data_IF_689202554264
#
_entry.id   IF_689202554264
#
_cell.length_a   1.000
_cell.length_b   1.000
_cell.length_c   1.000
_cell.angle_alpha   90.00
_cell.angle_beta   90.00
_cell.angle_gamma   90.00
#
_symmetry.space_group_name_H-M   'P 1'
#
loop_
_entity.id
_entity.type
_entity.pdbx_description
1 polymer ?
#
# COMPACT_ATOMS: atom_id res chain seq x y z
N UNK A 1 -26.01 -42.11 -0.73
CA UNK A 1 -26.01 -40.60 -1.76
C UNK A 1 -26.51 -39.23 -1.24
N UNK A 2 -27.12 -39.31 -0.48
CA UNK A 2 -27.44 -38.00 0.42
C UNK A 2 -26.07 -37.46 0.97
N UNK A 3 -25.34 -37.74 1.15
CA UNK A 3 -24.17 -36.97 1.80
C UNK A 3 -22.95 -36.30 0.22
N UNK A 4 -23.16 -37.64 -0.07
CA UNK A 4 -22.47 -37.21 -1.61
C UNK A 4 -23.00 -35.90 -2.23
N UNK A 5 -24.13 -35.57 -2.60
CA UNK A 5 -25.02 -34.48 -3.19
C UNK A 5 -24.97 -33.53 -2.25
N UNK A 6 -24.86 -33.92 -0.76
CA UNK A 6 -24.89 -32.37 -0.04
C UNK A 6 -23.55 -31.76 -0.38
N UNK A 7 -22.18 -32.76 -0.48
CA UNK A 7 -20.79 -32.31 -0.64
C UNK A 7 -20.84 -31.38 -1.75
N UNK A 8 -21.08 -32.18 -2.98
CA UNK A 8 -21.11 -31.38 -4.26
C UNK A 8 -22.33 -30.15 -4.47
N UNK A 9 -23.09 -29.91 -3.53
CA UNK A 9 -23.92 -28.74 -3.48
C UNK A 9 -23.33 -27.48 -2.99
N UNK A 10 -22.27 -28.09 -2.13
CA UNK A 10 -21.54 -26.77 -1.07
C UNK A 10 -19.96 -26.62 -1.83
N UNK A 11 -19.79 -27.73 -2.67
CA UNK A 11 -18.54 -27.22 -3.42
C UNK A 11 -18.42 -26.08 -4.48
N UNK A 12 -20.35 -26.22 -5.18
CA UNK A 12 -20.55 -25.56 -6.14
C UNK A 12 -20.61 -23.99 -5.39
N UNK A 13 -21.57 -23.58 -4.06
CA UNK A 13 -21.26 -22.13 -3.66
C UNK A 13 -20.25 -21.93 -3.40
N UNK A 14 -19.23 -23.09 -2.87
CA UNK A 14 -18.26 -22.00 -2.35
C UNK A 14 -16.89 -21.57 -3.88
N UNK A 15 -17.29 -22.27 -4.84
CA UNK A 15 -16.80 -21.98 -6.28
C UNK A 15 -17.12 -20.81 -6.79
N UNK A 16 -18.78 -20.06 -6.64
CA UNK A 16 -20.02 -19.42 -7.04
C UNK A 16 -19.12 -18.53 -5.96
N UNK A 17 -19.21 -18.70 -5.07
CA UNK A 17 -18.62 -17.03 -4.01
C UNK A 17 -17.18 -16.67 -4.40
N UNK A 18 -16.14 -17.68 -4.53
CA UNK A 18 -14.68 -17.48 -4.78
C UNK A 18 -14.76 -16.64 -6.04
N UNK A 19 -15.32 -16.91 -7.45
CA UNK A 19 -15.78 -16.34 -8.56
C UNK A 19 -16.19 -14.91 -8.31
N UNK A 20 -17.91 -14.75 -7.44
CA UNK A 20 -17.93 -13.28 -7.55
C UNK A 20 -17.06 -12.35 -6.59
N UNK A 21 -16.25 -12.70 -5.62
CA UNK A 21 -15.03 -12.25 -4.59
C UNK A 21 -14.27 -11.63 -5.99
N UNK A 22 -13.59 -12.22 -6.57
CA UNK A 22 -12.61 -12.52 -7.70
C UNK A 22 -12.83 -11.50 -8.19
N UNK A 23 -14.03 -11.68 -9.36
CA UNK A 23 -14.37 -10.15 -10.21
C UNK A 23 -14.83 -9.06 -9.30
N UNK A 24 -15.26 -8.81 -8.17
CA UNK A 24 -15.31 -7.95 -7.69
C UNK A 24 -14.22 -7.12 -6.94
N UNK A 25 -12.90 -7.96 -6.92
CA UNK A 25 -11.64 -7.19 -7.12
C UNK A 25 -10.93 -6.87 -8.27
N UNK A 26 -11.27 -7.41 -8.95
CA UNK A 26 -11.08 -7.23 -10.51
C UNK A 26 -11.56 -6.03 -11.36
N UNK A 27 -12.51 -5.83 -10.77
CA UNK A 27 -13.56 -4.34 -10.71
C UNK A 27 -13.42 -3.22 -9.93
N UNK A 28 -12.54 -3.74 -8.93
CA UNK A 28 -12.44 -2.43 -8.10
C UNK A 28 -10.87 -1.85 -8.23
N UNK A 29 -10.07 -2.61 -9.03
CA UNK A 29 -8.35 -2.60 -8.84
C UNK A 29 -8.13 -1.45 -10.35
N UNK A 30 -7.40 -0.86 -9.74
CA UNK A 30 -7.07 0.24 -10.92
C UNK A 30 -5.23 0.44 -10.83
N UNK A 31 -5.08 -0.08 -10.42
CA UNK A 31 -3.05 -0.22 -10.20
C UNK A 31 -2.57 -1.93 -10.05
N UNK A 32 -2.08 -2.26 -10.39
CA UNK A 32 -1.06 -3.46 -9.98
C UNK A 32 -0.17 -3.90 -11.07
N UNK A 33 1.01 -3.98 -10.24
CA UNK A 33 2.52 -3.93 -10.39
C UNK A 33 3.17 -5.58 -9.53
N UNK A 34 2.94 -6.35 -10.30
CA UNK A 34 3.63 -7.65 -9.47
C UNK A 34 5.16 -8.26 -9.24
N UNK A 35 6.17 -7.01 -10.10
CA UNK A 35 6.87 -7.07 -10.13
C UNK A 35 7.47 -7.88 -11.33
N UNK A 36 6.99 -9.08 -11.55
CA UNK A 36 7.28 -10.55 -12.32
C UNK A 36 7.75 -10.06 -13.99
N UNK A 37 7.11 -9.33 -14.46
CA UNK A 37 7.33 -8.56 -15.77
C UNK A 37 8.47 -7.82 -16.00
N UNK A 38 8.70 -6.94 -14.91
CA UNK A 38 9.62 -5.78 -14.83
C UNK A 38 9.10 -5.10 -13.91
N UNK A 39 9.66 -3.58 -14.11
CA UNK A 39 8.91 -2.58 -13.13
C UNK A 39 8.25 -1.51 -13.30
N UNK A 40 7.51 -2.04 -14.38
CA UNK A 40 6.12 -1.21 -15.36
C UNK A 40 5.01 -2.10 -14.54
N UNK A 41 3.94 -1.13 -14.23
CA UNK A 41 2.99 -1.90 -13.35
C UNK A 41 2.17 -2.77 -14.42
N UNK A 42 1.59 -4.00 -14.60
CA UNK A 42 0.98 -4.29 -15.43
C UNK A 42 -0.52 -3.85 -15.43
N UNK A 43 -0.82 -3.71 -14.57
CA UNK A 43 -2.37 -2.88 -14.74
C UNK A 43 -1.89 -0.96 -14.05
N UNK A 44 -2.68 -0.26 -14.79
CA UNK A 44 -2.87 0.99 -14.96
C UNK A 44 -3.56 1.46 -15.45
N UNK A 45 -4.44 2.30 -14.70
CA UNK A 45 -5.79 3.11 -14.87
C UNK A 45 -4.74 5.21 -15.66
N UNK A 46 -3.73 5.33 -14.66
CA UNK A 46 -3.51 6.06 -15.40
C UNK A 46 -2.20 5.84 -15.99
N UNK A 47 -0.84 6.15 -15.25
CA UNK A 47 0.90 6.24 -15.60
C UNK A 47 1.14 4.54 -15.42
N UNK A 48 1.70 3.35 -15.99
CA UNK A 48 2.27 2.65 -15.31
C UNK A 48 3.79 2.80 -14.95
N UNK A 49 4.22 3.43 -15.34
CA UNK A 49 5.41 4.18 -15.04
C UNK A 49 6.10 3.89 -13.64
N UNK A 50 7.36 3.21 -13.49
CA UNK A 50 7.99 3.68 -11.55
C UNK A 50 9.29 4.92 -12.48
N UNK A 51 9.01 5.59 -11.41
CA UNK A 51 9.94 6.93 -11.53
C UNK A 51 11.00 6.97 -10.08
N UNK A 52 12.38 7.36 -10.47
CA UNK A 52 13.23 7.92 -9.64
C UNK A 52 13.18 9.21 -9.59
N UNK A 53 13.48 9.73 -8.50
CA UNK A 53 14.10 11.28 -7.86
C UNK A 53 15.32 10.70 -7.95
N UNK A 54 16.39 11.27 -8.74
CA UNK A 54 17.48 11.54 -9.08
C UNK A 54 18.10 12.36 -8.49
N UNK A 55 17.52 13.92 -8.01
CA UNK A 55 18.00 14.46 -7.45
C UNK A 55 17.03 15.11 -6.71
N UNK A 56 17.32 15.67 -5.65
CA UNK A 56 16.57 17.05 -4.75
C UNK A 56 17.21 18.52 -4.89
N UNK A 57 17.70 18.59 -5.47
CA UNK A 57 18.86 19.91 -5.23
C UNK A 57 19.40 20.33 -6.57
N UNK A 58 19.53 21.71 -7.18
CA UNK A 58 18.94 22.25 -6.51
C UNK A 58 17.22 22.55 -6.39
N UNK A 59 17.12 21.53 -7.76
CA UNK A 59 15.23 21.11 -7.66
C UNK A 59 15.12 20.05 -7.96
N UNK A 60 13.77 19.50 -8.01
CA UNK A 60 13.75 17.89 -8.18
C UNK A 60 13.63 17.35 -9.51
N UNK A 61 14.82 16.33 -9.59
CA UNK A 61 14.90 15.60 -11.00
C UNK A 61 14.32 14.62 -10.73
N UNK A 62 12.91 14.46 -11.78
CA UNK A 62 12.64 12.85 -11.93
C UNK A 62 13.29 12.36 -13.33
N UNK A 63 13.45 10.81 -13.37
CA UNK A 63 13.78 9.96 -14.51
C UNK A 63 12.66 9.01 -14.48
N UNK A 64 12.05 8.44 -15.43
CA UNK A 64 11.64 7.32 -15.61
C UNK A 64 12.57 6.04 -15.39
N UNK A 65 12.09 4.96 -14.67
CA UNK A 65 12.77 3.63 -14.79
C UNK A 65 13.28 3.32 -13.40
N UNK A 66 14.02 2.60 -12.95
CA UNK A 66 14.75 2.46 -11.46
C UNK A 66 16.36 2.79 -11.59
N UNK A 67 16.55 4.32 -10.90
CA UNK A 67 18.27 4.68 -11.17
C UNK A 67 18.59 5.04 -9.67
N UNK A 68 18.40 3.85 -8.87
CA UNK A 68 18.64 3.63 -7.95
C UNK A 68 20.20 3.29 -7.46
N UNK A 69 21.10 3.21 -8.43
CA UNK A 69 22.23 2.71 -8.00
C UNK A 69 22.84 1.75 -7.71
N UNK A 70 21.87 0.79 -8.18
CA UNK A 70 21.92 -0.71 -6.89
C UNK A 70 21.44 -0.59 -5.72
N UNK A 71 21.14 0.25 -4.78
CA UNK A 71 20.80 0.57 -3.50
C UNK A 71 19.28 0.56 -3.22
N UNK A 72 18.41 -0.16 -4.47
CA UNK A 72 17.05 -0.55 -5.37
C UNK A 72 17.27 -1.24 -6.34
N UNK A 73 17.12 -2.38 -6.29
CA UNK A 73 16.89 -3.52 -7.16
C UNK A 73 15.50 -4.48 -7.62
N UNK A 74 15.45 -4.29 -8.85
CA UNK A 74 14.42 -5.32 -9.21
C UNK A 74 15.46 -6.77 -9.45
N UNK A 75 14.88 -7.74 -8.47
CA UNK A 75 15.41 -8.89 -8.58
C UNK A 75 14.44 -10.24 -8.69
N UNK A 76 14.81 -10.99 -9.23
CA UNK A 76 14.70 -12.29 -9.94
C UNK A 76 14.36 -13.83 -8.67
N UNK A 77 13.46 -14.77 -8.89
CA UNK A 77 13.62 -15.61 -8.29
C UNK A 77 13.49 -15.27 -6.25
N UNK A 78 12.95 -14.42 -6.07
CA UNK A 78 12.78 -13.18 -4.67
C UNK A 78 11.15 -12.98 -4.18
N UNK A 79 10.41 -13.09 -5.48
CA UNK A 79 9.00 -12.60 -5.49
C UNK A 79 8.58 -13.53 -4.31
N UNK A 80 6.98 -13.05 -3.93
CA UNK A 80 6.07 -13.50 -3.25
C UNK A 80 5.89 -15.24 -3.02
N UNK A 81 6.20 -15.54 -4.48
CA UNK A 81 5.61 -17.21 -5.33
C UNK A 81 7.17 -17.41 -5.94
N UNK A 82 8.25 -17.06 -5.89
CA UNK A 82 9.21 -17.13 -6.48
C UNK A 82 9.19 -16.70 -7.76
N UNK A 83 8.30 -15.45 -8.25
CA UNK A 83 8.49 -14.59 -9.17
C UNK A 83 9.72 -13.47 -9.20
N UNK A 84 9.32 -12.30 -9.47
CA UNK A 84 10.02 -10.92 -9.01
C UNK A 84 9.92 -9.96 -7.47
N UNK A 85 10.53 -8.96 -7.03
CA UNK A 85 10.54 -8.20 -6.27
C UNK A 85 11.47 -7.00 -6.46
N UNK A 86 10.65 -5.93 -5.78
CA UNK A 86 12.13 -5.07 -5.20
C UNK A 86 12.64 -5.18 -3.94
N UNK A 87 14.23 -5.16 -4.25
CA UNK A 87 15.20 -5.41 -3.10
C UNK A 87 15.49 -3.83 -2.99
N UNK A 88 14.91 -3.23 -1.18
CA UNK A 88 15.99 -2.01 -0.80
C UNK A 88 17.21 -2.65 0.13
N UNK A 89 18.51 -2.58 -0.34
CA UNK A 89 19.49 -2.69 0.41
C UNK A 89 20.55 -1.52 1.16
N UNK A 90 19.83 -0.21 1.24
CA UNK A 90 20.23 0.86 1.24
C UNK A 90 19.28 1.92 1.82
N UNK A 91 19.46 2.43 2.94
CA UNK A 91 18.27 3.79 3.69
C UNK A 91 18.16 4.66 2.92
N UNK A 92 18.94 4.88 2.76
CA UNK A 92 19.54 6.10 1.64
C UNK A 92 19.41 6.02 0.40
N UNK A 93 18.52 4.94 -0.48
CA UNK A 93 18.37 4.74 -1.56
C UNK A 93 17.47 6.06 -2.18
N UNK A 94 17.63 6.29 -3.89
CA UNK A 94 17.06 6.94 -4.67
C UNK A 94 15.13 6.64 -4.06
N UNK A 95 14.37 7.37 -3.85
CA UNK A 95 13.16 7.39 -3.59
C UNK A 95 12.58 7.33 -4.88
N UNK A 96 11.93 6.33 -5.09
CA UNK A 96 11.17 5.97 -6.18
C UNK A 96 10.07 5.46 -5.77
N UNK A 97 8.49 6.18 -6.86
CA UNK A 97 7.49 6.01 -7.08
C UNK A 97 6.90 5.45 -8.60
N UNK A 98 5.11 5.05 -8.17
CA UNK A 98 4.35 5.48 -9.23
C UNK A 98 3.79 6.63 -9.55
N UNK A 99 3.10 6.83 -10.50
CA UNK A 99 2.42 8.26 -10.41
C UNK A 99 0.80 8.04 -9.57
N UNK A 100 0.37 8.48 -9.24
CA UNK A 100 -1.04 8.07 -8.69
C UNK A 100 -2.66 8.79 -9.60
N UNK A 101 -2.15 9.73 -10.40
CA UNK A 101 -3.26 10.18 -10.93
C UNK A 101 -4.04 8.96 -11.81
N UNK A 102 -4.79 8.67 -11.74
CA UNK A 102 -5.94 7.58 -12.03
C UNK A 102 -6.11 6.41 -11.57
N UNK A 103 -4.88 5.96 -11.43
CA UNK A 103 -4.14 4.90 -10.56
C UNK A 103 -4.63 4.94 -8.81
N UNK A 104 -4.68 5.90 -8.12
CA UNK A 104 -5.36 5.93 -6.85
C UNK A 104 -6.46 6.52 -6.65
N UNK A 105 -7.31 6.86 -8.18
CA UNK A 105 -8.59 7.32 -8.21
C UNK A 105 -9.32 8.02 -6.79
N UNK A 106 -8.11 9.35 -6.69
CA UNK A 106 -8.74 10.29 -5.52
C UNK A 106 -9.94 10.78 -6.52
N UNK A 107 -10.71 11.45 -5.15
CA UNK A 107 -11.57 12.24 -5.56
C UNK A 107 -12.04 13.51 -4.21
N UNK A 108 -12.75 14.59 -5.14
CA UNK A 108 -12.83 16.11 -3.99
C UNK A 108 -14.03 15.84 -3.14
N UNK A 109 -14.63 14.36 -3.43
CA UNK A 109 -15.67 14.40 -2.31
C UNK A 109 -16.32 12.34 -2.11
N UNK A 110 -16.49 12.13 -1.10
CA UNK A 110 -16.76 11.07 -0.36
C UNK A 110 -15.96 9.50 -1.47
N UNK A 111 -14.65 10.47 -1.31
CA UNK A 111 -13.59 9.43 -1.64
C UNK A 111 -13.22 8.47 -1.25
N UNK A 112 -13.05 7.12 -1.50
CA UNK A 112 -12.42 5.85 -0.68
C UNK A 112 -12.14 5.07 -1.53
N UNK A 113 -11.39 4.04 -1.12
CA UNK A 113 -10.27 3.04 -1.91
C UNK A 113 -9.16 2.56 -1.39
N UNK A 114 -8.61 1.41 -1.38
CA UNK A 114 -7.18 0.81 -0.94
C UNK A 114 -6.13 0.88 -1.26
N UNK A 115 -4.90 0.58 -0.47
CA UNK A 115 -3.93 0.05 -1.20
C UNK A 115 -3.21 -0.80 -0.32
N UNK A 116 -2.22 -1.93 -1.27
CA UNK A 116 -1.53 -3.21 -0.36
C UNK A 116 -0.48 -3.39 -1.64
N UNK A 117 0.93 -3.82 -0.36
CA UNK A 117 1.86 -4.30 -1.20
C UNK A 117 2.04 -5.70 -0.15
N UNK A 118 3.17 -6.74 -0.33
CA UNK A 118 3.49 -7.65 0.62
C UNK A 118 5.06 -7.14 0.73
N UNK A 119 5.59 -7.70 2.21
CA UNK A 119 6.86 -6.88 2.87
C UNK A 119 7.49 -8.23 3.07
N UNK A 120 8.96 -8.25 3.24
CA UNK A 120 9.42 -9.55 3.52
C UNK A 120 10.49 -8.55 4.27
N UNK A 121 10.99 -8.67 5.35
CA UNK A 121 11.93 -8.30 6.26
C UNK A 121 11.86 -8.80 7.81
N UNK A 122 13.10 -8.39 8.40
CA UNK A 122 13.38 -8.65 10.03
C UNK A 122 13.04 -7.11 9.97
N UNK A 123 12.43 -6.53 11.15
CA UNK A 123 12.26 -5.02 11.23
C UNK A 123 13.55 -4.94 12.58
N UNK A 124 14.21 -5.88 13.50
CA UNK A 124 14.67 -5.55 14.17
C UNK A 124 16.14 -5.71 13.52
N UNK A 125 16.34 -6.60 12.76
CA UNK A 125 18.02 -6.69 12.40
C UNK A 125 18.31 -6.29 11.09
N UNK A 126 17.05 -5.64 10.41
CA UNK A 126 17.34 -5.23 8.91
C UNK A 126 17.15 -3.96 8.59
N UNK A 127 16.36 -3.14 9.52
CA UNK A 127 16.30 -1.91 9.51
C UNK A 127 17.25 -1.50 10.46
N UNK A 128 18.04 0.09 9.35
CA UNK A 128 18.27 1.02 9.65
C UNK A 128 17.92 2.04 10.87
N UNK A 129 18.52 2.96 11.47
CA UNK A 129 17.74 3.77 12.73
C UNK A 129 17.23 4.16 12.00
N UNK A 130 16.20 4.96 12.71
CA UNK A 130 14.97 5.83 12.12
C UNK A 130 13.84 5.60 11.67
N UNK A 131 12.95 6.49 11.37
CA UNK A 131 11.62 5.96 10.64
C UNK A 131 12.24 4.73 9.14
N UNK A 132 11.23 3.98 8.47
CA UNK A 132 11.24 3.31 7.44
C UNK A 132 9.73 2.98 6.99
N UNK A 133 9.94 3.65 5.44
CA UNK A 133 8.11 4.01 4.80
C UNK A 133 8.40 3.23 3.98
N UNK A 134 7.96 1.43 4.32
CA UNK A 134 7.33 1.14 2.69
C UNK A 134 6.69 1.82 1.64
N UNK A 135 5.85 2.21 2.11
CA UNK A 135 4.68 2.95 1.48
C UNK A 135 4.32 4.61 1.88
N UNK A 136 4.30 5.45 1.48
CA UNK A 136 3.86 6.99 1.48
C UNK A 136 2.98 7.17 0.23
N UNK A 137 1.54 7.75 0.00
CA UNK A 137 0.94 7.94 -0.49
C UNK A 137 0.71 9.34 -0.36
N UNK A 138 0.97 10.45 -0.89
CA UNK A 138 0.97 12.21 -0.95
C UNK A 138 1.41 12.78 -1.97
N UNK A 139 0.80 14.04 -2.31
CA UNK A 139 1.29 14.99 -2.98
C UNK A 139 2.67 16.06 -2.90
N UNK A 140 2.95 16.13 -1.63
CA UNK A 140 3.54 16.75 -0.55
C UNK A 140 5.01 16.63 0.31
N UNK A 141 3.66 15.77 1.54
CA UNK A 141 4.49 15.68 3.00
C UNK A 141 4.14 14.08 3.13
N UNK A 142 4.53 13.81 4.16
CA UNK A 142 4.26 12.95 5.09
C UNK A 142 3.48 13.30 6.29
N UNK A 143 2.53 14.66 6.43
CA UNK A 143 1.68 14.97 7.28
C UNK A 143 0.54 15.95 6.92
N UNK A 144 0.58 16.24 5.55
CA UNK A 144 -0.39 16.93 4.46
C UNK A 144 -1.18 16.48 3.39
N UNK A 145 -1.89 15.88 3.59
CA UNK A 145 -2.70 15.45 3.17
C UNK A 145 -1.80 13.95 2.55
N UNK A 146 -2.03 12.99 3.35
CA UNK A 146 -1.34 11.81 3.20
C UNK A 146 -1.51 10.51 3.88
N UNK A 147 -1.59 9.06 2.97
CA UNK A 147 -1.42 8.02 3.96
C UNK A 147 0.02 7.64 3.87
N UNK A 148 0.30 6.91 4.93
CA UNK A 148 1.47 6.06 4.94
C UNK A 148 1.36 4.68 5.89
N UNK A 149 2.57 3.79 5.64
CA UNK A 149 2.29 2.32 6.55
C UNK A 149 3.82 2.82 6.47
N UNK A 150 4.83 3.04 8.31
CA UNK A 150 5.79 2.69 8.30
C UNK A 150 6.25 1.75 9.83
N UNK A 151 7.96 1.65 9.82
CA UNK A 151 7.77 1.40 11.28
C UNK A 151 8.74 2.63 11.53
N UNK A 152 8.19 3.00 13.34
CA UNK A 152 8.75 3.50 13.88
C UNK A 152 10.25 3.85 14.08
N UNK A 153 10.62 4.71 14.33
CA UNK A 153 12.20 5.15 14.61
C UNK A 153 12.98 4.35 15.46
N UNK A 154 12.23 4.19 16.38
CA UNK A 154 12.75 3.19 17.72
C UNK A 154 11.30 2.42 18.15
N UNK A 155 12.08 1.53 18.30
CA UNK A 155 11.07 0.25 19.48
C UNK A 155 12.13 -1.36 19.56
N UNK A 156 11.82 -2.12 20.35
CA UNK A 156 11.77 -3.64 20.12
C UNK A 156 10.83 -3.97 20.77
N UNK A 157 9.92 -5.23 19.84
CA UNK A 157 9.84 -4.97 18.29
C UNK A 157 9.49 -3.37 18.15
N UNK A 158 9.87 -3.11 16.78
CA UNK A 158 9.34 -1.91 16.15
C UNK A 158 7.78 -2.25 15.75
N UNK A 159 6.89 -0.98 16.06
CA UNK A 159 6.18 -0.81 15.97
C UNK A 159 5.73 -0.61 14.14
N UNK A 160 4.49 -1.42 13.89
CA UNK A 160 4.42 -1.18 12.42
C UNK A 160 2.76 -0.08 12.51
N UNK A 161 3.09 0.91 11.76
CA UNK A 161 1.81 2.07 11.77
C UNK A 161 1.15 2.19 10.44
N UNK A 162 -0.28 2.49 10.53
CA UNK A 162 -0.92 3.39 9.50
C UNK A 162 -0.92 4.81 10.08
N UNK A 163 -0.44 5.37 9.17
CA UNK A 163 -0.98 6.91 8.90
C UNK A 163 -1.83 7.27 7.83
N UNK A 164 -2.83 8.30 8.70
CA UNK A 164 -3.65 8.81 7.67
C UNK A 164 -4.28 10.31 8.62
N UNK A 165 -3.00 11.31 7.24
CA UNK A 165 -3.05 12.93 7.64
C UNK A 165 -4.19 13.48 6.84
N UNK A 166 -4.76 14.38 7.64
CA UNK A 166 -5.78 14.70 6.46
C UNK A 166 -4.69 16.69 6.26
N UNK A 167 -5.06 16.93 5.43
CA UNK A 167 -3.99 18.51 5.03
C UNK A 167 -3.88 18.67 6.44
N UNK A 168 -2.49 19.64 6.72
CA UNK A 168 -2.32 20.02 7.68
C UNK A 168 -2.43 20.81 8.54
N UNK A 169 -3.63 21.94 7.59
CA UNK A 169 -3.55 23.32 8.81
C UNK A 169 -5.34 22.09 9.23
N UNK A 170 -5.63 21.32 8.80
CA UNK A 170 -6.93 20.83 9.57
C UNK A 170 -6.67 19.79 10.59
N UNK A 171 -5.65 18.92 10.79
CA UNK A 171 -5.79 18.17 11.58
C UNK A 171 -4.37 18.66 12.63
N UNK A 172 -3.59 19.61 12.34
CA UNK A 172 -2.81 20.53 13.09
C UNK A 172 -2.29 22.31 12.67
N UNK A 173 -3.58 22.78 12.81
CA UNK A 173 -4.07 24.55 12.25
C UNK A 173 -2.82 24.94 12.81
N UNK A 174 -1.92 24.90 13.99
CA UNK A 174 -1.55 25.61 14.74
C UNK A 174 0.15 24.70 14.33
N UNK A 175 0.54 24.58 13.43
CA UNK A 175 2.05 23.43 12.96
C UNK A 175 2.40 23.03 14.58
N UNK A 176 2.20 22.54 15.65
CA UNK A 176 2.82 22.74 16.95
C UNK A 176 3.13 20.60 17.02
N UNK A 177 4.20 20.85 18.04
CA UNK A 177 4.51 19.65 17.98
C UNK A 177 3.21 18.80 19.26
N UNK A 178 2.62 17.74 18.40
CA UNK A 178 1.83 16.85 19.25
C UNK A 178 2.30 15.56 19.31
N UNK A 179 2.06 14.92 21.12
CA UNK A 179 1.89 13.77 20.89
C UNK A 179 2.17 12.21 20.16
N UNK A 180 2.55 11.33 19.81
CA UNK A 180 2.25 10.73 18.86
C UNK A 180 0.83 10.00 18.92
N UNK A 181 0.22 9.89 20.25
CA UNK A 181 -1.27 9.24 20.80
C UNK A 181 -2.04 10.09 20.27
N UNK A 182 -2.03 11.42 20.11
CA UNK A 182 -2.68 12.06 19.72
C UNK A 182 -3.19 12.74 18.28
N UNK A 183 -2.22 11.57 17.18
CA UNK A 183 -2.62 11.82 15.96
C UNK A 183 -2.89 11.22 15.34
N UNK A 184 -3.59 11.26 13.72
CA UNK A 184 -4.05 10.17 12.85
C UNK A 184 -3.34 8.95 12.74
N UNK A 185 -2.51 8.37 13.93
CA UNK A 185 -1.94 7.38 13.29
C UNK A 185 -2.35 6.01 14.51
N UNK A 186 -2.42 4.78 13.44
CA UNK A 186 -2.35 3.45 14.44
C UNK A 186 -1.67 2.72 14.35
N UNK A 187 -1.14 2.28 15.88
CA UNK A 187 0.42 1.20 16.03
C UNK A 187 -0.38 0.25 15.75
N UNK A 188 0.63 -0.76 15.37
CA UNK A 188 0.25 -2.48 15.72
C UNK A 188 2.11 -2.57 16.24
N UNK A 189 1.49 -3.46 17.82
CA UNK A 189 2.38 -3.69 18.49
C UNK A 189 2.90 -4.96 18.17
N UNK A 190 4.33 -5.64 17.87
CA UNK A 190 5.02 -6.92 17.58
C UNK A 190 4.18 -7.11 16.39
N UNK A 191 4.39 -6.72 15.50
CA UNK A 191 3.56 -6.94 14.33
C UNK A 191 4.71 -8.18 13.65
N UNK A 192 3.66 -8.74 12.48
CA UNK A 192 4.04 -10.33 12.37
C UNK A 192 4.99 -10.14 11.27
N UNK A 193 5.78 -9.11 11.33
CA UNK A 193 7.14 -9.41 10.38
C UNK A 193 8.19 -10.30 10.50
N UNK A 194 8.90 -11.00 9.58
CA UNK A 194 9.91 -11.98 9.73
C UNK A 194 11.05 -12.21 8.18
N UNK A 195 12.86 -12.38 8.61
CA UNK A 195 13.27 -13.05 7.38
C UNK A 195 12.38 -13.74 6.52
N UNK A 196 12.07 -14.66 6.97
CA UNK A 196 11.73 -15.68 6.39
C UNK A 196 10.30 -16.24 5.40
N UNK A 197 9.45 -14.77 5.92
CA UNK A 197 7.79 -15.03 5.62
C UNK A 197 7.80 -13.37 5.01
N UNK A 198 6.99 -13.59 4.12
CA UNK A 198 5.95 -12.73 3.68
C UNK A 198 4.94 -12.01 4.30
N UNK A 199 4.80 -10.63 4.24
CA UNK A 199 3.83 -10.22 5.20
C UNK A 199 2.89 -9.52 4.09
N UNK A 200 1.45 -9.70 4.49
CA UNK A 200 0.70 -8.83 3.51
C UNK A 200 0.36 -7.79 4.24
N UNK A 201 0.77 -6.03 3.39
CA UNK A 201 0.01 -5.17 4.26
C UNK A 201 -1.00 -4.59 3.43
N UNK A 202 -2.06 -4.40 3.53
CA UNK A 202 -3.63 -3.79 3.11
C UNK A 202 -4.01 -2.40 4.10
N UNK A 203 -4.15 -1.37 3.56
CA UNK A 203 -5.41 -0.47 4.12
C UNK A 203 -6.10 -0.03 3.06
N UNK A 204 -7.29 0.44 4.13
CA UNK A 204 -8.78 0.83 2.90
C UNK A 204 -8.83 2.07 3.42
N UNK A 205 -9.45 2.89 3.06
CA UNK A 205 -10.01 4.28 3.72
C UNK A 205 -11.42 4.69 3.06
N UNK A 206 -12.46 5.16 3.67
CA UNK A 206 -13.90 5.44 3.41
C UNK A 206 -14.35 6.56 3.50
N UNK A 207 -15.06 6.94 2.96
CA UNK A 207 -15.63 9.02 3.23
C UNK A 207 -14.76 9.64 3.63
N UNK A 208 -13.47 9.63 2.64
CA UNK A 208 -12.56 10.81 2.46
C UNK A 208 -13.18 11.96 1.96
N UNK A 209 -12.71 13.38 2.67
CA UNK A 209 -13.10 14.75 1.50
C UNK A 209 -14.71 14.80 1.90
N UNK A 210 -15.14 14.74 3.04
CA UNK A 210 -16.83 15.02 2.82
C UNK A 210 -16.49 16.16 4.35
N UNK A 211 -15.65 16.87 4.49
CA UNK A 211 -15.85 18.02 5.00
C UNK A 211 -16.23 17.51 7.04
N UNK A 212 -16.71 16.40 7.48
CA UNK A 212 -16.76 16.09 8.32
C UNK A 212 -16.06 15.03 9.01
N UNK A 213 -16.06 14.61 10.26
CA UNK A 213 -15.06 14.03 11.33
C UNK A 213 -16.29 12.12 11.23
N UNK A 214 -16.18 11.77 9.53
CA UNK A 214 -16.95 10.42 9.60
C UNK A 214 -15.52 9.76 8.62
N UNK A 215 -14.24 10.22 8.83
CA UNK A 215 -13.38 9.42 7.50
C UNK A 215 -12.89 8.41 8.34
N UNK A 216 -12.74 7.51 7.66
CA UNK A 216 -12.02 5.99 8.79
C UNK A 216 -11.30 5.35 7.46
N UNK A 217 -9.71 4.98 8.49
CA UNK A 217 -8.54 4.22 7.61
C UNK A 217 -9.27 3.16 8.60
N UNK A 218 -8.74 1.97 7.65
CA UNK A 218 -8.24 0.26 8.67
C UNK A 218 -7.34 0.00 8.11
N UNK A 219 -6.24 -0.88 8.74
CA UNK A 219 -5.24 -1.95 8.52
C UNK A 219 -5.67 -3.22 8.46
N UNK A 220 -4.45 -3.53 8.04
CA UNK A 220 -5.09 -5.35 7.98
C UNK A 220 -3.35 -5.68 7.42
N UNK A 221 -3.10 -6.68 8.32
CA UNK A 221 -2.09 -7.47 7.96
C UNK A 221 -2.35 -9.33 7.78
N UNK A 222 -2.00 -9.74 6.78
CA UNK A 222 -1.91 -11.57 6.45
C UNK A 222 -3.56 -11.30 6.50
N UNK A 223 -4.79 -10.29 6.11
CA UNK A 223 -5.89 -10.73 5.63
C UNK A 223 -6.75 -10.07 6.84
N UNK A 224 -5.73 -10.24 8.18
CA UNK A 224 -6.51 -9.76 9.32
C UNK A 224 -6.63 -8.16 9.42
N UNK A 225 -7.58 -7.80 10.15
CA UNK A 225 -7.96 -6.20 10.60
C UNK A 225 -7.38 -6.54 11.90
N UNK A 226 -6.25 -4.69 11.99
CA UNK A 226 -5.93 -5.08 13.27
C UNK A 226 -6.54 -3.69 13.56
N UNK A 227 -7.04 -2.96 13.25
CA UNK A 227 -6.99 -1.55 13.72
C UNK A 227 -7.59 -0.39 12.99
N UNK A 228 -8.30 0.85 13.61
CA UNK A 228 -8.92 1.56 12.49
C UNK A 228 -8.41 3.16 13.39
N UNK A 229 -8.60 4.40 12.06
CA UNK A 229 -8.08 5.60 12.39
C UNK A 229 -9.48 5.64 12.21
N UNK A 230 -10.28 6.64 12.98
CA UNK A 230 -11.57 7.32 12.88
C UNK A 230 -11.86 8.64 13.88
N UNK A 231 -13.17 8.59 13.16
CA UNK A 231 -13.37 10.35 13.89
C UNK A 231 -12.57 11.69 13.94
N UNK A 232 -11.83 11.57 12.53
CA UNK A 232 -11.10 12.66 12.34
C UNK A 232 -11.62 13.55 10.92
N UNK A 233 -11.59 14.61 10.46
CA UNK A 233 -11.90 14.95 9.95
C UNK A 233 -10.72 15.03 8.70
N UNK A 234 -11.14 13.96 7.05
CA UNK A 234 -10.34 13.20 6.56
C UNK A 234 -10.29 14.04 5.29
N UNK A 235 -10.03 15.30 4.95
CA UNK A 235 -9.88 15.99 4.39
C UNK A 235 -8.92 16.47 3.19
N UNK A 236 -8.51 15.89 2.37
CA UNK A 236 -7.58 15.77 1.39
C UNK A 236 -7.61 17.02 0.54
N UNK A 237 -7.00 18.13 0.17
CA UNK A 237 -6.83 19.00 -0.76
C UNK A 237 -6.10 18.83 -2.10
N UNK A 238 -5.76 17.77 -2.36
CA UNK A 238 -4.59 17.35 -3.34
C UNK A 238 -5.20 18.38 -4.92
N UNK A 239 -3.81 18.92 -5.26
CA UNK A 239 -4.67 20.18 -6.40
C UNK A 239 -4.43 19.51 -7.66
N UNK A 240 -5.06 19.42 -9.30
CA UNK A 240 -4.86 18.79 -9.98
C UNK A 240 -3.50 18.93 -10.98
N UNK A 241 -2.82 19.83 -10.58
CA UNK A 241 -1.53 19.93 -10.77
C UNK A 241 -0.08 19.42 -10.13
N UNK A 242 -0.94 18.91 -8.52
CA UNK A 242 0.72 18.15 -7.86
C UNK A 242 0.37 16.72 -8.42
N UNK A 243 1.88 16.13 -8.27
CA UNK A 243 1.75 15.20 -8.60
C UNK A 243 1.53 14.05 -7.54
N UNK A 244 0.61 13.16 -7.26
CA UNK A 244 0.49 11.87 -6.79
C UNK A 244 1.41 11.02 -6.51
N UNK A 245 1.88 10.76 -5.67
CA UNK A 245 3.02 9.99 -5.78
C UNK A 245 2.78 8.71 -5.06
N UNK A 246 3.14 7.43 -5.22
CA UNK A 246 2.77 6.00 -4.67
C UNK A 246 4.34 5.84 -4.44
N UNK A 247 4.86 6.36 -3.32
CA UNK A 247 5.97 5.65 -3.52
C UNK A 247 6.49 4.88 -2.24
N UNK A 248 7.69 4.03 -2.98
CA UNK A 248 8.04 2.74 -2.51
C UNK A 248 9.41 2.52 -1.53
N UNK A 249 9.55 2.32 -0.44
CA UNK A 249 10.57 2.04 0.11
C UNK A 249 11.41 3.39 1.07
N UNK A 250 10.84 4.30 1.04
CA UNK A 250 11.54 5.34 1.56
C UNK A 250 12.23 4.94 2.88
N UNK A 251 13.91 5.17 2.81
CA UNK A 251 14.55 4.56 4.11
C UNK A 251 14.46 3.42 4.70
N UNK A 252 13.72 2.35 3.81
CA UNK A 252 13.75 1.24 4.14
C UNK A 252 14.37 0.40 3.43
N UNK A 253 14.43 -0.58 4.27
CA UNK A 253 15.33 -2.16 3.64
C UNK A 253 14.50 -3.24 4.05
N UNK A 254 14.64 -4.14 2.57
CA UNK A 254 13.91 -5.31 2.63
C UNK A 254 13.14 -5.49 1.31
N UNK A 255 12.74 -7.01 0.96
CA UNK A 255 12.06 -7.18 -0.02
C UNK A 255 10.48 -6.50 -0.27
N UNK A 256 9.46 -5.85 -1.29
CA UNK A 256 8.39 -5.38 -1.61
C UNK A 256 8.24 -6.05 -2.67
N UNK A 257 6.61 -6.83 -3.24
CA UNK A 257 6.14 -6.94 -4.29
C UNK A 257 5.01 -6.67 -4.23
N UNK A 258 4.00 -6.98 -5.06
CA UNK A 258 2.82 -7.18 -5.09
C UNK A 258 1.89 -5.78 -4.74
N UNK A 259 1.98 -4.97 -5.28
CA UNK A 259 1.89 -3.05 -5.35
C UNK A 259 0.44 -3.10 -5.69
N UNK A 260 -0.63 -3.08 -5.57
CA UNK A 260 -2.06 -2.68 -5.70
C UNK A 260 -3.04 -1.62 -5.30
N UNK A 261 -3.83 -0.57 -6.47
CA UNK A 261 -4.69 0.17 -5.98
C UNK A 261 -5.94 -0.23 -6.49
N UNK A 262 -6.78 -0.05 -5.76
CA UNK A 262 -8.31 -0.24 -5.96
C UNK A 262 -9.48 1.03 -5.46
N UNK A 263 -10.35 1.22 -6.40
CA UNK A 263 -11.16 2.73 -5.86
C UNK A 263 -12.00 2.51 -5.34
N UNK A 264 -12.08 1.69 -4.02
CA UNK A 264 -13.23 1.59 -3.42
C UNK A 264 -12.31 0.51 -1.93
N UNK A 265 -13.32 1.06 -1.08
CA UNK A 265 -12.45 0.23 0.63
C UNK A 265 -13.23 -1.28 -0.01
N UNK A 266 -11.78 -1.90 0.11
CA UNK A 266 -12.37 -3.82 0.12
C UNK A 266 -12.89 -4.09 1.52
N UNK A 267 -13.64 -4.74 1.28
CA UNK A 267 -14.76 -5.28 2.44
C UNK A 267 -13.58 -6.71 3.19
N UNK A 268 -13.72 -6.65 4.58
CA UNK A 268 -12.84 -8.26 5.21
C UNK A 268 -12.53 -9.47 4.33
N UNK A 269 -14.37 -9.42 3.26
CA UNK A 269 -14.04 -10.73 3.22
C UNK A 269 -13.21 -10.59 1.73
N UNK A 270 -13.16 -9.47 0.99
CA UNK A 270 -12.10 -9.51 -0.45
C UNK A 270 -10.57 -9.19 0.10
N UNK A 271 -10.82 -8.73 1.49
CA UNK A 271 -9.52 -8.86 1.86
C UNK A 271 -8.32 -9.77 2.41
N UNK A 272 -9.84 -10.92 2.86
CA UNK A 272 -8.94 -11.97 3.34
C UNK A 272 -8.57 -13.53 2.13
N UNK A 273 -9.71 -13.14 1.43
CA UNK A 273 -9.35 -13.70 0.13
C UNK A 273 -8.45 -12.89 -1.12
N UNK A 274 -7.72 -12.00 -1.05
CA UNK A 274 -6.69 -11.23 -1.50
C UNK A 274 -5.76 -11.72 -1.39
N UNK A 275 -5.62 -11.82 0.49
CA UNK A 275 -4.84 -12.03 0.70
C UNK A 275 -4.23 -13.96 0.52
N UNK A 276 -5.36 -14.42 0.37
CA UNK A 276 -5.15 -15.96 0.06
C UNK A 276 -4.71 -16.62 -1.33
N UNK A 277 -5.26 -15.31 -2.34
CA UNK A 277 -4.80 -15.95 -3.32
C UNK A 277 -4.19 -14.28 -4.50
N UNK A 278 -3.02 -14.25 -3.80
CA UNK A 278 -2.33 -13.25 -4.38
C UNK A 278 -1.98 -12.32 -5.72
N UNK A 279 -1.96 -13.58 -6.71
CA UNK A 279 -1.35 -13.74 -7.83
C UNK A 279 -3.11 -13.54 -9.15
N UNK A 280 -4.15 -14.28 -8.12
CA UNK A 280 -5.31 -14.55 -9.18
C UNK A 280 -6.13 -12.88 -9.19
N UNK A 281 -5.52 -11.75 -9.01
CA UNK A 281 -5.94 -10.07 -9.45
C UNK A 281 -6.02 -9.70 -10.39
N UNK A 282 -4.81 -10.27 -11.95
CA UNK A 282 -4.82 -10.26 -13.06
C UNK A 282 -5.51 -10.60 -13.91
N UNK A 283 -5.65 -11.15 -14.75
CA UNK A 283 -6.02 -12.37 -15.43
C UNK A 283 -4.70 -12.55 -16.43
N UNK A 284 -4.21 -13.57 -16.64
CA UNK A 284 -2.81 -13.73 -16.99
C UNK A 284 -3.44 -13.49 -18.58
N UNK A 285 -3.25 -12.51 -19.55
CA UNK A 285 -4.22 -12.34 -20.66
C UNK A 285 -3.13 -13.78 -21.40
N UNK A 286 -3.92 -14.60 -21.46
CA UNK A 286 -3.59 -15.66 -22.26
C UNK A 286 -2.75 -15.56 -23.77
N UNK A 287 -1.57 -15.83 -23.73
CA UNK A 287 -0.56 -15.44 -25.03
C UNK A 287 -1.34 -15.60 -25.80
N UNK A 288 -1.50 -14.70 -27.02
CA UNK A 288 -1.97 -14.90 -28.49
C UNK A 288 -1.03 -15.63 -28.88
#
# INVERSE_FOLDING_TARGET
MVIVFVVLISILCARGQAQSTQSSLQEALTFYSSFDRGIEAELAHGDPSLYTITSKQPQETVRRGLHAQGQTEWVTGLGIDGGAALRFNQRNASWIFYRGEKNVRYRLNQWSGSVSLWLKLDPETELAPGFADPLQLTTRAWNDGSFFVDFNKDGDPRDFRLGAFADLKIWNPENKEISEDQRPLFPVKAPPFAKDRWTHVLFTWSNFNTGKKDGVARLYLNGAFQGEIAGWDQTFSWKPHETIKIYLGLNYNGLLDEVSCFNRALTPKEIKWFFEHPKELVFESASQ
#
